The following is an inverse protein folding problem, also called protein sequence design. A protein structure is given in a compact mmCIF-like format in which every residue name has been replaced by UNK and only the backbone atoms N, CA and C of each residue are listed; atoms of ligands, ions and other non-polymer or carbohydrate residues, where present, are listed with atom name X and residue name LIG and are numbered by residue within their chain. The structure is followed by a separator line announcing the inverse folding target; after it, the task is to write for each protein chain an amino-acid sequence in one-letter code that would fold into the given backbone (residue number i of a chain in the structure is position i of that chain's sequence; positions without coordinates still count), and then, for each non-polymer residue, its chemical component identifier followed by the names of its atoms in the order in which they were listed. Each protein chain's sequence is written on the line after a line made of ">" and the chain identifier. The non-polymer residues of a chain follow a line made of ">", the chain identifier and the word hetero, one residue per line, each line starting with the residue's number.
data_IF_160916199698
#
_entry.id   IF_160916199698
#
_cell.length_a   1.000
_cell.length_b   1.000
_cell.length_c   1.000
_cell.angle_alpha   90.00
_cell.angle_beta   90.00
_cell.angle_gamma   90.00
#
_symmetry.space_group_name_H-M   'P 1'
#
loop_
_entity.id
_entity.type
_entity.pdbx_description
1 polymer ?
#
# COMPACT_ATOMS: atom_id res chain seq x y z
N UNK A 1 1.45 37.73 27.89
CA UNK A 1 0.76 36.68 26.55
C UNK A 1 1.83 36.15 25.91
N UNK A 2 1.46 34.95 25.63
CA UNK A 2 2.42 34.34 24.34
C UNK A 2 1.95 34.03 22.95
N UNK A 3 2.48 33.77 22.23
CA UNK A 3 1.59 33.42 20.77
C UNK A 3 2.82 32.70 19.90
N UNK A 4 2.40 30.81 19.53
CA UNK A 4 3.05 30.57 18.55
C UNK A 4 3.48 31.09 17.06
N UNK A 5 4.40 30.88 16.35
CA UNK A 5 4.67 31.58 15.67
C UNK A 5 4.53 31.08 14.19
N UNK A 6 3.29 29.80 13.99
CA UNK A 6 3.42 28.99 13.06
C UNK A 6 1.42 28.79 13.25
N UNK A 7 0.46 28.60 13.91
CA UNK A 7 -0.51 28.38 14.08
C UNK A 7 -1.18 29.62 14.86
N UNK A 8 -0.87 30.53 14.85
CA UNK A 8 -1.09 31.93 16.01
C UNK A 8 -1.86 31.51 17.84
N UNK A 9 -1.46 30.32 17.82
CA UNK A 9 -2.27 29.92 19.51
C UNK A 9 -1.65 30.65 20.25
N UNK A 10 -2.78 30.96 21.62
CA UNK A 10 -1.88 31.85 22.60
C UNK A 10 -2.22 31.20 23.96
N UNK A 11 -0.94 31.22 24.69
CA UNK A 11 -1.49 31.29 26.15
C UNK A 11 -0.73 32.45 27.07
N UNK A 12 -0.79 32.37 28.40
CA UNK A 12 -0.07 33.38 29.50
C UNK A 12 1.06 32.42 30.35
N UNK A 13 1.94 32.74 29.52
CA UNK A 13 3.58 32.86 30.78
C UNK A 13 3.85 33.93 31.28
N UNK A 14 3.96 33.43 32.84
CA UNK A 14 4.48 33.90 33.98
C UNK A 14 5.21 33.53 35.20
N UNK A 15 6.18 33.98 35.81
CA UNK A 15 7.09 33.59 36.63
C UNK A 15 7.91 34.38 36.99
N UNK A 16 8.68 33.59 37.71
CA UNK A 16 10.34 34.48 38.66
C UNK A 16 11.48 33.43 38.03
N UNK A 17 12.45 33.96 37.36
CA UNK A 17 13.35 33.66 37.28
C UNK A 17 14.77 34.16 38.88
N UNK A 18 15.32 33.29 39.33
CA UNK A 18 16.25 34.09 40.79
C UNK A 18 17.63 33.45 40.09
N UNK A 19 18.62 34.04 40.28
CA UNK A 19 19.97 33.90 40.16
C UNK A 19 21.12 34.65 41.10
N UNK A 20 22.18 33.93 41.27
CA UNK A 20 22.99 34.67 42.27
C UNK A 20 24.02 34.44 41.33
N UNK A 21 24.50 36.20 41.19
CA UNK A 21 25.62 36.44 40.10
C UNK A 21 25.66 36.09 38.97
N UNK A 22 24.39 35.56 38.20
CA UNK A 22 23.83 35.41 36.65
C UNK A 22 24.49 33.52 36.46
N UNK A 23 24.81 33.43 37.73
CA UNK A 23 24.75 31.48 38.13
C UNK A 23 23.85 31.27 39.05
N UNK A 24 23.63 29.38 39.20
CA UNK A 24 23.15 29.08 39.79
C UNK A 24 21.58 29.19 39.65
N UNK A 25 20.84 29.41 38.12
CA UNK A 25 19.72 29.59 37.89
C UNK A 25 18.46 28.68 38.68
N UNK A 26 17.47 29.54 39.25
CA UNK A 26 16.31 28.68 40.16
C UNK A 26 15.13 29.71 39.38
N UNK A 27 14.24 28.54 38.60
CA UNK A 27 12.62 28.82 37.90
C UNK A 27 11.69 28.72 38.93
N UNK A 28 10.88 29.36 38.90
CA UNK A 28 9.07 29.45 39.30
C UNK A 28 8.33 30.20 38.16
N UNK A 29 8.06 29.02 36.96
CA UNK A 29 7.18 29.54 35.64
C UNK A 29 6.04 28.90 35.79
N UNK A 30 5.07 29.56 35.26
CA UNK A 30 3.91 29.26 35.08
C UNK A 30 3.01 29.19 33.71
N UNK A 31 2.99 27.94 32.62
CA UNK A 31 2.13 28.32 31.68
C UNK A 31 0.40 28.05 31.97
N UNK A 32 -0.26 29.01 31.37
CA UNK A 32 -1.69 28.98 30.93
C UNK A 32 -1.89 28.55 29.82
N UNK A 33 -2.86 27.94 29.31
CA UNK A 33 -3.40 27.65 28.08
C UNK A 33 -4.85 27.48 28.13
N UNK A 34 -5.57 28.17 28.04
CA UNK A 34 -7.11 28.46 28.37
C UNK A 34 -8.17 28.16 27.42
N UNK A 35 -7.52 27.15 26.45
CA UNK A 35 -8.36 27.19 24.85
C UNK A 35 -7.14 26.50 24.08
N UNK A 36 -6.27 26.77 23.41
CA UNK A 36 -5.73 25.78 22.79
C UNK A 36 -4.10 26.72 22.51
N UNK A 37 -3.12 25.88 22.64
CA UNK A 37 -1.74 26.18 22.60
C UNK A 37 -1.06 24.48 21.96
N UNK A 38 -0.36 25.50 20.83
CA UNK A 38 0.53 24.22 20.50
C UNK A 38 1.64 24.34 21.48
N UNK A 39 1.95 23.01 21.53
CA UNK A 39 3.15 22.24 22.13
C UNK A 39 3.77 21.59 21.62
N UNK A 40 3.60 20.93 21.08
CA UNK A 40 4.62 19.87 20.04
C UNK A 40 4.42 20.44 18.54
N UNK A 41 5.89 20.41 17.86
CA UNK A 41 5.57 20.83 16.25
C UNK A 41 6.89 19.97 15.61
N UNK A 42 6.80 18.03 15.94
CA UNK A 42 7.90 17.45 15.48
C UNK A 42 7.90 17.00 14.58
N UNK A 43 8.67 17.05 13.02
CA UNK A 43 8.29 16.66 12.10
C UNK A 43 8.27 15.29 12.28
N UNK A 44 8.31 14.50 11.09
CA UNK A 44 8.17 12.97 10.88
C UNK A 44 10.02 12.96 11.00
N UNK A 45 10.23 12.02 11.80
CA UNK A 45 12.01 11.21 11.80
C UNK A 45 11.94 10.07 11.91
N UNK A 46 12.47 9.24 11.63
CA UNK A 46 12.58 7.35 12.01
C UNK A 46 13.71 7.03 13.43
N UNK A 47 14.56 8.37 13.70
CA UNK A 47 15.24 8.25 15.11
C UNK A 47 14.36 8.75 16.33
N UNK A 48 13.67 9.64 16.02
CA UNK A 48 12.45 9.88 17.13
C UNK A 48 11.51 9.04 18.29
N UNK A 49 11.36 9.04 18.89
CA UNK A 49 10.48 8.30 19.57
C UNK A 49 9.17 8.24 19.74
N UNK A 50 8.68 9.78 19.10
CA UNK A 50 7.47 10.26 18.30
C UNK A 50 7.38 11.14 17.62
N UNK A 51 6.55 12.09 17.31
CA UNK A 51 6.77 12.86 16.04
C UNK A 51 5.08 13.13 15.96
N UNK A 52 4.82 14.27 15.59
CA UNK A 52 3.67 15.36 15.29
C UNK A 52 3.16 16.15 15.66
N UNK A 53 1.94 16.71 15.49
CA UNK A 53 1.73 18.37 16.05
C UNK A 53 0.56 18.14 17.20
N UNK A 54 1.10 18.83 18.48
CA UNK A 54 -0.11 18.80 19.63
C UNK A 54 -0.58 20.00 19.97
N UNK A 55 -1.75 19.96 20.29
CA UNK A 55 -2.53 21.52 20.61
C UNK A 55 -3.16 20.71 22.37
N UNK A 56 -2.77 21.65 23.05
CA UNK A 56 -3.33 21.46 24.58
C UNK A 56 -4.03 22.08 24.65
N UNK A 57 -5.65 21.91 25.73
CA UNK A 57 -5.73 23.11 26.99
C UNK A 57 -5.18 22.66 28.61
N UNK A 58 -4.59 23.57 29.36
CA UNK A 58 -4.23 23.37 30.92
C UNK A 58 -3.07 24.44 31.45
N UNK A 59 -2.65 23.71 31.93
CA UNK A 59 -1.58 24.44 32.44
C UNK A 59 -0.38 23.72 33.17
N UNK A 60 0.82 24.03 32.81
CA UNK A 60 2.25 23.95 33.40
C UNK A 60 2.79 24.79 34.30
N UNK A 61 3.76 24.01 35.16
CA UNK A 61 4.24 24.75 36.48
C UNK A 61 5.90 24.11 36.16
N UNK A 62 7.03 24.87 35.73
CA UNK A 62 8.27 24.70 35.36
C UNK A 62 8.95 25.22 36.97
N UNK A 63 9.50 24.46 37.86
CA UNK A 63 10.28 24.77 39.04
C UNK A 63 11.71 24.17 39.65
N UNK A 64 12.51 24.89 40.10
CA UNK A 64 13.62 24.51 40.37
C UNK A 64 14.58 25.01 39.78
N UNK A 65 16.21 24.44 40.01
CA UNK A 65 17.44 24.78 39.37
C UNK A 65 17.28 24.69 37.89
N UNK A 66 18.04 25.08 37.13
CA UNK A 66 18.39 24.88 35.77
C UNK A 66 18.76 23.64 35.34
N UNK A 67 19.67 23.02 36.59
CA UNK A 67 20.41 21.57 36.10
C UNK A 67 19.05 20.84 37.59
N UNK A 68 17.76 21.34 37.59
CA UNK A 68 17.35 20.33 38.29
C UNK A 68 15.66 20.23 38.42
N UNK A 69 15.53 20.49 36.94
CA UNK A 69 13.66 20.73 36.64
C UNK A 69 13.07 19.95 36.94
N UNK A 70 12.07 20.51 37.58
CA UNK A 70 10.58 19.48 38.06
C UNK A 70 9.80 20.83 36.64
N UNK A 71 8.94 19.65 36.10
CA UNK A 71 7.58 20.54 35.45
C UNK A 71 7.00 19.41 35.56
N UNK A 72 5.60 19.82 35.64
CA UNK A 72 4.38 19.96 36.15
C UNK A 72 3.38 19.93 34.85
N UNK A 73 2.43 18.74 34.27
CA UNK A 73 1.67 19.41 32.86
C UNK A 73 0.31 18.75 33.54
N UNK A 74 -1.19 19.31 33.48
CA UNK A 74 -2.02 19.50 33.54
C UNK A 74 -2.78 19.86 31.87
N UNK A 75 -3.57 19.05 31.66
CA UNK A 75 -4.15 19.27 30.04
C UNK A 75 -4.44 18.11 29.53
N UNK A 76 -5.76 18.91 28.91
CA UNK A 76 -6.38 17.98 27.76
C UNK A 76 -6.10 18.15 26.37
N UNK A 77 -6.16 17.20 25.51
CA UNK A 77 -6.30 17.32 24.23
C UNK A 77 -6.98 18.26 23.45
N UNK A 78 -6.32 19.14 21.92
CA UNK A 78 -7.51 19.82 21.89
C UNK A 78 -7.32 19.74 20.15
N UNK A 79 -7.60 20.19 19.33
CA UNK A 79 -8.51 19.67 17.48
C UNK A 79 -7.30 19.97 16.69
N UNK A 80 -6.86 19.13 16.57
CA UNK A 80 -5.79 18.90 15.38
C UNK A 80 -4.49 18.79 16.19
N UNK A 81 -4.71 17.92 17.14
CA UNK A 81 -3.69 17.13 17.65
C UNK A 81 -3.18 16.01 16.71
N UNK A 82 -2.34 15.79 15.82
CA UNK A 82 -1.97 14.24 15.63
C UNK A 82 -0.95 14.04 16.48
N UNK A 83 -0.55 12.82 16.69
CA UNK A 83 0.82 11.97 17.50
C UNK A 83 1.03 10.48 17.06
N UNK A 84 2.00 10.31 16.89
CA UNK A 84 2.29 9.55 15.82
C UNK A 84 3.75 8.35 17.03
N UNK A 85 3.34 7.17 17.45
CA UNK A 85 4.65 6.61 18.06
C UNK A 85 4.99 5.63 16.60
N UNK A 86 6.38 5.92 16.54
CA UNK A 86 7.07 4.66 15.80
C UNK A 86 7.64 4.03 16.61
N UNK A 87 7.22 2.20 16.59
CA UNK A 87 8.37 1.47 17.01
C UNK A 87 9.06 0.86 16.36
N UNK A 88 10.29 1.35 16.74
CA UNK A 88 11.84 0.72 16.27
C UNK A 88 12.23 -0.37 17.08
N UNK A 89 12.79 -0.76 15.78
CA UNK A 89 13.51 -2.14 16.75
C UNK A 89 14.90 -1.58 17.47
N UNK A 90 14.98 -0.45 16.56
CA UNK A 90 16.35 -0.14 17.81
C UNK A 90 15.74 0.35 19.20
N UNK A 91 15.88 -0.44 20.05
CA UNK A 91 16.73 0.35 21.30
C UNK A 91 16.83 1.32 20.97
N UNK A 92 15.94 2.02 21.08
CA UNK A 92 16.19 4.03 20.96
C UNK A 92 17.08 4.03 22.77
N UNK A 93 18.60 3.90 22.08
CA UNK A 93 19.43 3.89 22.49
C UNK A 93 19.42 5.85 21.95
N UNK A 94 18.32 6.29 23.07
CA UNK A 94 17.54 7.64 22.39
C UNK A 94 18.47 8.73 22.82
N UNK A 95 19.57 9.23 21.52
CA UNK A 95 21.00 9.48 21.53
C UNK A 95 21.56 9.62 23.17
N UNK A 96 21.97 8.40 23.67
CA UNK A 96 22.60 8.85 25.28
C UNK A 96 23.74 9.13 24.57
N UNK A 97 23.64 10.55 24.65
CA UNK A 97 24.64 11.80 23.56
C UNK A 97 25.97 11.54 24.54
N UNK A 98 26.60 10.65 24.81
CA UNK A 98 27.74 10.40 25.11
C UNK A 98 28.64 10.84 24.71
N UNK A 99 28.88 10.81 23.09
CA UNK A 99 29.90 11.61 22.06
C UNK A 99 30.02 12.85 22.98
N UNK A 100 30.44 13.02 24.27
CA UNK A 100 31.53 14.47 23.94
C UNK A 100 32.39 14.45 23.28
N UNK A 101 32.64 15.19 22.58
CA UNK A 101 33.77 16.15 21.82
C UNK A 101 34.96 16.53 22.85
N UNK A 102 35.66 16.34 23.76
CA UNK A 102 36.57 17.50 24.52
C UNK A 102 36.95 18.26 23.80
N UNK A 103 36.51 19.48 24.12
CA UNK A 103 36.95 20.48 24.45
C UNK A 103 38.98 20.68 24.05
N UNK A 104 39.60 21.34 23.24
CA UNK A 104 41.30 21.28 23.10
C UNK A 104 41.66 20.95 24.91
N UNK A 105 41.10 21.69 25.87
CA UNK A 105 41.45 22.17 27.04
C UNK A 105 40.93 21.10 27.94
N UNK A 106 40.10 20.26 27.73
CA UNK A 106 39.52 19.33 28.07
C UNK A 106 40.04 17.76 27.80
N UNK A 107 41.50 17.67 26.55
CA UNK A 107 42.04 16.74 26.24
C UNK A 107 43.55 17.47 26.77
N UNK A 108 43.85 18.35 26.52
CA UNK A 108 44.95 18.52 27.42
C UNK A 108 45.00 18.23 29.37
N UNK A 109 43.52 18.28 29.82
CA UNK A 109 43.52 17.84 30.96
C UNK A 109 43.83 16.44 31.50
N UNK A 110 42.81 15.44 30.19
CA UNK A 110 43.26 14.33 30.31
C UNK A 110 44.76 13.83 29.90
N UNK A 111 45.19 14.10 29.14
CA UNK A 111 46.46 13.49 29.20
C UNK A 111 47.01 14.18 29.72
N UNK A 112 47.28 15.02 30.98
CA UNK A 112 47.92 15.50 32.15
C UNK A 112 47.32 14.46 33.64
N UNK A 113 46.80 13.19 33.41
CA UNK A 113 46.23 12.84 34.51
C UNK A 113 45.80 13.43 35.65
N UNK A 114 44.91 14.81 35.40
CA UNK A 114 43.70 14.96 36.32
C UNK A 114 42.43 14.35 36.13
N UNK A 115 41.94 14.17 37.27
CA UNK A 115 40.70 13.63 37.66
C UNK A 115 39.86 14.03 37.01
N UNK A 116 39.08 13.62 35.51
CA UNK A 116 37.46 14.12 35.38
C UNK A 116 36.64 14.18 36.19
N UNK A 117 36.21 15.44 36.30
CA UNK A 117 34.92 15.47 37.39
C UNK A 117 33.67 15.25 36.33
N UNK A 118 33.37 13.93 37.08
CA UNK A 118 32.42 13.14 36.24
C UNK A 118 31.27 13.95 36.39
N UNK A 119 30.80 14.89 34.97
CA UNK A 119 29.63 15.68 34.67
C UNK A 119 28.73 15.20 35.38
N UNK A 120 28.23 15.87 36.57
CA UNK A 120 26.76 15.45 37.16
C UNK A 120 25.30 15.34 35.75
N UNK A 121 25.02 14.06 35.97
CA UNK A 121 23.52 13.71 35.32
C UNK A 121 22.74 15.26 35.67
N UNK A 122 22.68 16.65 34.91
CA UNK A 122 21.42 17.14 35.14
C UNK A 122 19.97 16.64 35.09
N UNK A 123 19.61 16.49 36.65
CA UNK A 123 18.35 16.06 36.73
C UNK A 123 17.31 16.97 35.58
N UNK A 124 16.13 16.77 34.90
CA UNK A 124 14.66 17.15 34.58
C UNK A 124 14.03 15.41 35.00
N UNK A 125 12.34 16.22 35.52
CA UNK A 125 11.75 15.46 36.41
C UNK A 125 10.49 16.07 35.61
N UNK A 126 9.66 15.43 34.87
CA UNK A 126 8.68 15.54 34.07
C UNK A 126 7.42 14.34 34.19
N UNK A 127 6.36 15.45 35.41
CA UNK A 127 4.90 14.65 35.64
C UNK A 127 3.61 15.19 34.42
N UNK A 128 3.14 14.50 33.63
CA UNK A 128 2.54 15.19 32.88
C UNK A 128 0.81 14.23 33.01
N UNK A 129 -0.16 14.74 33.20
CA UNK A 129 -1.63 14.71 33.65
C UNK A 129 -1.96 14.88 32.58
N UNK A 130 -2.51 13.85 31.37
CA UNK A 130 -3.51 14.23 30.26
C UNK A 130 -4.50 13.31 29.89
N UNK A 131 -5.55 14.22 29.65
CA UNK A 131 -7.00 13.84 29.09
C UNK A 131 -6.79 14.04 27.92
N UNK A 132 -6.88 12.68 27.07
CA UNK A 132 -6.98 12.13 25.71
C UNK A 132 -8.56 12.52 25.64
N UNK A 133 -8.99 13.14 24.73
CA UNK A 133 -10.39 13.40 23.98
C UNK A 133 -10.67 12.79 22.52
N UNK A 134 -11.63 13.09 22.33
CA UNK A 134 -11.58 12.49 20.37
C UNK A 134 -11.28 14.14 20.05
N UNK A 135 -10.88 14.81 19.99
CA UNK A 135 -10.24 15.83 19.03
C UNK A 135 -8.70 15.59 18.93
N UNK A 136 -7.83 14.56 19.19
CA UNK A 136 -6.86 13.90 19.03
C UNK A 136 -6.70 12.65 18.36
N UNK A 137 -5.98 12.65 17.10
CA UNK A 137 -6.32 11.39 15.98
C UNK A 137 -4.50 11.09 16.58
N UNK A 138 -4.64 9.25 16.95
CA UNK A 138 -3.50 8.58 17.40
C UNK A 138 -3.07 7.64 16.24
N UNK A 139 -1.85 7.87 15.88
CA UNK A 139 -1.17 6.86 14.60
C UNK A 139 0.11 6.36 15.16
N UNK A 140 -0.70 4.73 15.77
CA UNK A 140 0.99 3.52 16.11
C UNK A 140 1.31 2.96 14.86
N UNK A 141 2.44 2.62 15.06
CA UNK A 141 2.96 1.77 13.66
C UNK A 141 2.62 0.64 14.35
N UNK A 142 1.99 -0.76 13.81
CA UNK A 142 1.72 -2.24 14.82
C UNK A 142 2.68 -2.92 14.10
N UNK A 143 2.95 -2.79 12.88
CA UNK A 143 3.66 -4.07 12.01
C UNK A 143 5.16 -3.15 11.41
N UNK A 144 6.83 -3.20 11.62
CA UNK A 144 7.49 -2.36 10.81
C UNK A 144 7.69 -3.09 9.74
N UNK A 145 7.93 -4.10 9.42
CA UNK A 145 7.94 -4.71 8.15
C UNK A 145 7.40 -5.23 7.60
N UNK A 146 5.89 -4.85 7.29
CA UNK A 146 4.84 -4.94 6.71
C UNK A 146 4.71 -3.43 6.52
N UNK A 147 4.82 -2.09 6.99
CA UNK A 147 4.08 -0.95 7.54
C UNK A 147 3.22 -0.83 8.03
N UNK A 148 1.93 -1.45 9.23
CA UNK A 148 0.66 -1.70 9.11
C UNK A 148 0.65 -0.54 10.50
N UNK A 149 -0.71 0.25 9.95
CA UNK A 149 -0.46 1.26 10.78
C UNK A 149 -1.74 1.13 11.49
N UNK A 150 -1.98 1.29 12.82
CA UNK A 150 -3.38 1.42 13.15
C UNK A 150 -3.17 2.88 13.37
N UNK A 151 -4.87 3.93 13.28
CA UNK A 151 -4.72 5.20 13.46
C UNK A 151 -6.48 5.65 13.90
N UNK A 152 -6.75 5.98 14.80
CA UNK A 152 -8.02 6.54 15.42
C UNK A 152 -7.77 7.01 16.57
N UNK A 153 -9.03 7.82 16.93
CA UNK A 153 -9.46 8.55 18.09
C UNK A 153 -10.16 8.08 19.16
N UNK A 154 -9.15 8.16 20.13
CA UNK A 154 -10.45 7.54 21.78
C UNK A 154 -10.43 9.14 22.33
N UNK A 155 -10.90 8.01 23.78
CA UNK A 155 -10.88 8.65 24.97
C UNK A 155 -10.06 7.82 26.01
N UNK A 156 -9.02 8.80 26.87
CA UNK A 156 -8.56 8.20 27.96
C UNK A 156 -8.10 9.32 28.94
N UNK A 157 -7.09 8.55 30.17
CA UNK A 157 -6.19 9.69 30.95
C UNK A 157 -4.86 8.86 31.08
N UNK A 158 -3.98 9.79 30.60
CA UNK A 158 -2.37 9.23 30.81
C UNK A 158 -1.75 9.84 31.78
N UNK A 159 -1.21 9.22 32.70
CA UNK A 159 -0.28 9.57 33.39
C UNK A 159 1.34 9.32 32.83
N UNK A 160 2.29 10.46 32.77
CA UNK A 160 3.51 10.04 32.04
C UNK A 160 4.31 10.56 33.05
N UNK A 161 5.43 9.93 33.86
CA UNK A 161 6.58 10.29 34.16
C UNK A 161 7.76 9.97 33.91
N UNK A 162 8.63 10.71 33.46
CA UNK A 162 10.33 10.84 32.95
C UNK A 162 11.37 11.67 33.75
N UNK A 163 12.29 11.00 34.23
CA UNK A 163 13.21 11.39 34.82
C UNK A 163 14.53 11.27 33.71
N UNK A 164 15.75 12.22 33.92
CA UNK A 164 17.08 11.80 33.43
C UNK A 164 17.95 10.71 33.82
N UNK A 165 17.16 10.34 35.05
CA UNK A 165 17.89 9.04 35.08
C UNK A 165 17.99 7.69 34.93
N UNK A 166 16.81 7.73 33.55
CA UNK A 166 16.05 6.29 32.97
C UNK A 166 14.88 6.45 33.38
N UNK A 167 14.47 6.68 34.08
CA UNK A 167 12.95 6.54 34.93
C UNK A 167 12.02 6.84 33.69
N UNK A 168 11.46 6.16 32.49
CA UNK A 168 9.82 6.68 32.26
C UNK A 168 8.88 5.74 32.56
N UNK A 169 7.93 6.18 33.22
CA UNK A 169 6.50 5.24 33.12
C UNK A 169 5.51 6.03 32.63
N UNK A 170 4.91 5.23 32.09
CA UNK A 170 3.41 5.57 31.39
C UNK A 170 2.12 4.76 32.31
N UNK A 171 0.90 5.33 32.83
CA UNK A 171 -0.12 4.44 33.23
C UNK A 171 -1.55 5.30 32.28
N UNK A 172 -2.33 4.69 33.04
CA UNK A 172 -3.53 5.07 32.04
C UNK A 172 -4.18 3.79 30.91
N UNK A 173 -5.69 3.81 30.28
CA UNK A 173 -6.45 3.52 29.61
C UNK A 173 -6.77 4.62 28.06
N UNK A 174 -6.52 3.86 27.27
CA UNK A 174 -7.13 4.67 25.92
C UNK A 174 -7.77 4.01 25.60
N UNK A 175 -9.08 4.27 25.16
CA UNK A 175 -10.15 3.65 24.48
C UNK A 175 -10.57 3.83 23.00
N UNK A 176 -10.67 3.28 22.32
CA UNK A 176 -10.84 3.69 20.54
C UNK A 176 -12.07 3.50 20.33
N UNK A 177 -12.55 5.03 20.01
CA UNK A 177 -13.97 5.38 19.39
C UNK A 177 -14.32 5.29 18.12
N UNK A 178 -13.52 5.48 17.31
CA UNK A 178 -13.39 5.38 16.28
C UNK A 178 -11.72 4.94 15.39
N UNK A 179 -11.52 4.40 14.13
CA UNK A 179 -10.02 3.79 14.13
C UNK A 179 -10.39 3.01 12.52
N UNK A 180 -9.01 3.37 12.05
CA UNK A 180 -8.87 2.45 10.80
C UNK A 180 -7.43 1.79 11.07
N UNK A 181 -8.03 0.51 10.87
CA UNK A 181 -6.45 -0.33 10.32
C UNK A 181 -5.88 -0.69 9.20
N UNK A 182 -4.55 0.13 8.23
CA UNK A 182 -4.13 -0.50 7.43
C UNK A 182 -3.50 -1.58 7.94
N UNK A 183 -3.33 -2.75 7.54
CA UNK A 183 -3.37 -4.12 7.08
C UNK A 183 -2.52 -4.19 6.01
N UNK A 184 -1.44 -4.08 6.31
CA UNK A 184 -0.76 -4.78 5.33
C UNK A 184 0.54 -6.28 5.77
N UNK A 185 0.58 -7.26 4.84
CA UNK A 185 1.38 -8.24 4.67
C UNK A 185 1.85 -8.90 3.64
N UNK A 186 2.83 -9.40 3.69
CA UNK A 186 3.79 -10.11 2.85
C UNK A 186 3.97 -8.61 1.13
N UNK A 187 4.21 -7.75 1.51
CA UNK A 187 4.36 -6.55 0.51
C UNK A 187 3.14 -6.23 -0.50
N UNK A 188 2.60 -7.19 -0.36
CA UNK A 188 1.50 -7.91 -1.84
C UNK A 188 -0.03 -7.19 -1.20
N UNK A 189 -0.57 -7.10 0.25
CA UNK A 189 -1.60 -7.20 0.74
C UNK A 189 -1.40 -5.91 0.91
N UNK A 190 -3.04 -4.99 1.54
CA UNK A 190 -2.99 -3.78 1.57
C UNK A 190 -4.70 -3.73 1.72
N UNK A 191 -4.96 -3.62 2.84
CA UNK A 191 -6.28 -3.50 3.38
C UNK A 191 -6.68 -2.69 4.61
N UNK A 192 -7.72 -1.50 4.32
CA UNK A 192 -8.08 -0.75 5.07
C UNK A 192 -9.34 -1.63 5.95
N UNK A 193 -9.08 -1.62 7.21
CA UNK A 193 -10.14 -2.63 8.32
C UNK A 193 -10.65 -1.51 9.10
N UNK A 194 -11.99 -1.85 9.19
CA UNK A 194 -12.62 -0.37 10.03
C UNK A 194 -12.49 -1.33 11.83
N UNK A 195 -11.58 -0.06 12.60
CA UNK A 195 -11.54 -0.89 14.22
C UNK A 195 -12.78 -1.09 14.80
N UNK A 196 -13.19 -1.85 15.40
CA UNK A 196 -14.49 -2.02 16.24
C UNK A 196 -14.54 -0.79 17.40
N UNK A 197 -15.32 -0.09 17.35
CA UNK A 197 -15.19 0.63 18.56
C UNK A 197 -15.27 -0.21 20.12
N UNK A 198 -14.51 0.38 21.34
CA UNK A 198 -14.12 -0.46 22.04
C UNK A 198 -12.92 -0.95 22.85
N UNK A 199 -11.87 -0.98 21.56
CA UNK A 199 -10.92 -1.74 21.92
C UNK A 199 -10.03 -0.53 22.67
N UNK A 200 -9.10 -1.26 23.69
CA UNK A 200 -8.44 -0.38 24.76
C UNK A 200 -6.67 -0.87 24.19
N UNK A 201 -5.98 0.13 25.06
CA UNK A 201 -4.91 0.23 25.13
C UNK A 201 -4.15 0.31 26.54
N UNK A 202 -4.08 0.05 27.16
CA UNK A 202 -3.62 -0.24 28.95
C UNK A 202 -1.94 -0.21 28.93
N UNK A 203 -1.97 0.88 29.74
CA UNK A 203 -0.06 1.39 30.32
C UNK A 203 -0.17 0.57 31.97
N UNK A 204 0.79 0.45 32.18
CA UNK A 204 0.87 0.19 33.79
C UNK A 204 1.78 0.15 34.37
N UNK A 205 3.07 0.88 33.42
CA UNK A 205 4.37 0.80 33.92
C UNK A 205 5.33 1.24 32.58
N UNK A 206 5.86 0.27 31.78
CA UNK A 206 6.99 0.57 30.82
C UNK A 206 6.03 1.10 29.37
N UNK A 207 6.33 2.07 28.36
CA UNK A 207 5.75 2.92 27.46
C UNK A 207 5.29 1.57 26.41
N UNK A 208 6.40 0.84 26.16
CA UNK A 208 6.59 0.25 24.94
C UNK A 208 6.15 -1.62 25.40
N UNK A 209 5.78 -1.80 27.01
CA UNK A 209 5.15 -3.09 27.14
C UNK A 209 3.33 -2.54 27.13
N UNK A 210 2.82 -1.14 26.89
CA UNK A 210 1.23 -1.43 26.84
C UNK A 210 0.57 -2.48 26.05
N UNK A 211 -0.43 -2.87 27.05
CA UNK A 211 -1.76 -4.19 26.59
C UNK A 211 -1.97 -3.92 25.64
N UNK A 212 -2.46 -4.23 24.45
CA UNK A 212 -3.38 -4.38 23.39
C UNK A 212 -4.73 -4.96 23.66
N UNK A 213 -5.67 -4.52 23.18
CA UNK A 213 -6.64 -5.20 22.79
C UNK A 213 -7.68 -4.52 22.08
N UNK A 214 -7.85 -4.97 20.46
CA UNK A 214 -8.29 -4.34 19.39
C UNK A 214 -8.45 -5.24 18.48
N UNK A 215 -9.83 -5.12 18.32
CA UNK A 215 -10.38 -5.68 17.12
C UNK A 215 -10.67 -4.81 16.00
N UNK A 216 -10.26 -5.43 14.15
CA UNK A 216 -11.19 -4.35 13.30
C UNK A 216 -11.89 -5.75 12.61
N UNK A 217 -12.84 -5.04 12.20
CA UNK A 217 -13.38 -6.00 11.08
C UNK A 217 -13.80 -5.92 9.63
N UNK A 218 -13.58 -6.28 8.60
CA UNK A 218 -13.90 -6.63 7.26
C UNK A 218 -14.81 -7.45 6.69
N UNK A 219 -15.71 -6.82 6.65
CA UNK A 219 -17.27 -7.03 6.19
C UNK A 219 -16.93 -7.47 4.29
N UNK A 220 -17.16 -8.64 4.11
CA UNK A 220 -17.38 -9.09 2.57
C UNK A 220 -18.12 -9.87 2.16
N UNK A 221 -18.47 -10.25 0.97
CA UNK A 221 -19.60 -10.60 0.39
C UNK A 221 -18.88 -12.07 -0.17
N UNK A 222 -18.61 -13.44 0.14
CA UNK A 222 -17.89 -14.32 -0.15
C UNK A 222 -18.89 -15.41 -0.57
N UNK A 223 -18.45 -16.75 -1.18
CA UNK A 223 -19.14 -17.44 -1.26
C UNK A 223 -18.45 -18.84 -1.18
N UNK A 224 -19.00 -19.36 0.16
CA UNK A 224 -18.50 -20.49 0.82
C UNK A 224 -18.06 -21.80 0.10
N UNK A 225 -19.01 -22.22 -0.85
CA UNK A 225 -19.33 -23.44 -1.32
C UNK A 225 -17.59 -24.61 -1.67
N UNK A 226 -16.99 -24.01 -1.40
CA UNK A 226 -15.61 -24.47 -1.85
C UNK A 226 -15.13 -25.55 -0.44
N UNK A 227 -15.52 -24.94 0.58
CA UNK A 227 -15.36 -25.82 1.87
C UNK A 227 -16.73 -26.18 2.36
N UNK A 228 -17.55 -26.11 1.75
CA UNK A 228 -18.70 -27.30 2.13
C UNK A 228 -18.98 -28.16 1.14
N UNK A 229 -19.43 -29.41 1.81
CA UNK A 229 -19.27 -30.79 0.99
C UNK A 229 -20.60 -30.83 0.52
N UNK A 230 -21.41 -30.14 0.48
CA UNK A 230 -22.79 -29.67 -0.41
C UNK A 230 -22.54 -28.87 -1.64
N UNK A 231 -22.80 -29.83 -2.99
CA UNK A 231 -22.78 -28.70 -3.91
C UNK A 231 -23.73 -28.09 -4.35
N UNK A 232 -24.68 -28.16 -3.72
CA UNK A 232 -26.03 -27.22 -3.82
C UNK A 232 -26.31 -25.89 -3.30
N UNK A 233 -25.13 -25.59 -2.30
CA UNK A 233 -24.72 -24.25 -1.86
C UNK A 233 -23.59 -23.15 -2.70
N UNK A 234 -24.34 -22.67 -3.40
CA UNK A 234 -23.66 -22.10 -4.61
C UNK A 234 -23.88 -20.66 -4.81
N UNK A 235 -23.80 -19.59 -3.59
CA UNK A 235 -24.36 -18.32 -3.72
C UNK A 235 -23.31 -17.37 -2.45
N UNK A 236 -23.18 -16.48 -2.55
CA UNK A 236 -22.54 -15.26 -1.67
C UNK A 236 -23.35 -14.99 -0.58
N UNK A 237 -22.63 -14.65 0.60
CA UNK A 237 -23.15 -15.00 2.18
C UNK A 237 -22.35 -13.60 2.31
N UNK A 238 -22.85 -13.09 3.40
CA UNK A 238 -21.90 -11.87 4.57
C UNK A 238 -21.17 -13.01 5.21
N UNK A 239 -19.45 -11.96 5.52
CA UNK A 239 -19.08 -12.89 6.08
C UNK A 239 -18.15 -11.73 6.69
N UNK A 240 -17.87 -11.63 7.89
CA UNK A 240 -16.91 -10.74 8.82
C UNK A 240 -15.65 -11.45 9.33
N UNK A 241 -15.20 -10.66 8.01
CA UNK A 241 -13.25 -11.29 8.75
C UNK A 241 -12.76 -9.99 10.28
N UNK A 242 -12.78 -10.92 11.67
CA UNK A 242 -11.95 -10.05 12.14
C UNK A 242 -10.77 -10.56 12.38
N UNK A 243 -10.04 -9.25 12.91
CA UNK A 243 -8.34 -9.05 13.20
C UNK A 243 -8.44 -8.71 14.64
N UNK A 244 -7.80 -9.30 15.54
CA UNK A 244 -8.03 -8.89 16.79
C UNK A 244 -6.33 -9.01 17.05
N UNK A 245 -5.95 -8.01 17.42
CA UNK A 245 -4.52 -7.47 17.67
C UNK A 245 -4.61 -7.62 19.46
N UNK A 246 -3.62 -7.96 19.75
CA UNK A 246 -3.63 -8.46 21.79
C UNK A 246 -2.41 -8.59 22.05
N UNK A 247 -1.81 -8.33 23.66
CA UNK A 247 -0.86 -8.50 23.67
C UNK A 247 -0.01 -7.35 23.72
N UNK A 248 1.73 -7.19 23.66
CA UNK A 248 2.33 -6.39 24.44
C UNK A 248 2.12 -5.24 22.99
N UNK A 249 2.51 -4.02 22.46
CA UNK A 249 2.58 -2.98 21.77
C UNK A 249 3.78 -3.32 21.12
N UNK A 250 4.92 -3.92 21.59
CA UNK A 250 6.28 -3.92 21.03
C UNK A 250 6.02 -5.30 19.93
N UNK A 251 4.67 -6.12 20.48
CA UNK A 251 5.11 -7.46 20.15
C UNK A 251 3.44 -7.77 20.06
N UNK A 252 2.68 -7.20 19.27
CA UNK A 252 1.45 -7.61 19.22
C UNK A 252 0.68 -9.45 18.58
N UNK A 253 0.24 -9.32 19.15
CA UNK A 253 0.04 -10.93 18.65
C UNK A 253 -1.65 -10.59 17.93
N UNK A 254 -1.50 -11.30 16.71
CA UNK A 254 -2.61 -10.97 16.19
C UNK A 254 -2.94 -12.57 15.46
N UNK A 255 -4.10 -12.32 16.00
CA UNK A 255 -5.43 -13.99 15.43
C UNK A 255 -6.11 -12.93 14.78
N UNK A 256 -6.83 -13.88 13.75
CA UNK A 256 -7.89 -14.10 12.68
C UNK A 256 -9.11 -15.10 13.15
N UNK A 257 -10.07 -14.29 13.26
CA UNK A 257 -11.84 -15.28 12.87
C UNK A 257 -12.28 -14.64 12.22
N UNK A 258 -13.73 -15.27 11.80
CA UNK A 258 -14.73 -15.52 10.54
C UNK A 258 -16.38 -15.53 11.11
N UNK A 259 -16.82 -14.62 11.18
CA UNK A 259 -17.80 -14.88 11.32
C UNK A 259 -19.01 -14.90 10.18
N UNK A 260 -20.43 -15.30 10.36
CA UNK A 260 -21.23 -15.59 9.35
C UNK A 260 -22.62 -15.21 10.04
N UNK A 261 -22.95 -13.47 10.01
CA UNK A 261 -23.98 -13.18 10.59
C UNK A 261 -25.08 -13.35 10.34
N UNK A 262 -25.60 -13.67 8.69
CA UNK A 262 -26.71 -13.67 8.52
C UNK A 262 -27.14 -15.19 7.22
N UNK A 263 -25.88 -16.24 8.59
CA UNK A 263 -26.33 -18.05 7.55
C UNK A 263 -27.16 -18.64 8.51
N UNK A 264 -27.41 -18.85 7.42
CA UNK A 264 -28.62 -20.87 8.71
C UNK A 264 -27.78 -21.48 9.59
N UNK A 265 -28.35 -21.57 10.59
CA UNK A 265 -27.43 -22.38 11.52
C UNK A 265 -26.58 -23.63 11.33
N UNK A 266 -27.29 -24.43 10.50
CA UNK A 266 -26.65 -25.83 9.85
C UNK A 266 -25.48 -25.29 8.91
N UNK A 267 -25.50 -24.15 8.18
CA UNK A 267 -24.22 -23.76 7.23
C UNK A 267 -23.41 -23.45 8.08
N UNK A 268 -23.95 -22.15 9.15
CA UNK A 268 -22.69 -21.54 10.07
C UNK A 268 -22.17 -22.86 10.78
N UNK A 269 -22.35 -23.74 11.43
CA UNK A 269 -22.08 -24.63 12.36
C UNK A 269 -21.39 -26.03 11.42
N UNK A 270 -21.53 -26.50 10.25
CA UNK A 270 -20.37 -26.65 8.77
C UNK A 270 -19.45 -26.27 8.56
N UNK A 271 -19.57 -24.50 8.35
CA UNK A 271 -18.47 -23.71 7.67
C UNK A 271 -17.58 -23.73 9.45
N UNK A 272 -18.34 -23.56 10.46
CA UNK A 272 -17.12 -23.33 11.91
C UNK A 272 -16.20 -25.04 12.32
N UNK A 273 -17.25 -25.57 11.89
CA UNK A 273 -16.43 -27.25 11.99
C UNK A 273 -15.30 -27.13 10.83
N UNK A 274 -15.27 -26.50 9.40
CA UNK A 274 -14.41 -26.55 8.14
C UNK A 274 -13.41 -25.84 8.74
N UNK A 275 -13.67 -24.56 9.64
CA UNK A 275 -12.44 -23.63 10.28
C UNK A 275 -12.25 -23.77 11.77
N UNK A 276 -11.81 -25.09 11.75
CA UNK A 276 -11.56 -25.27 13.34
C UNK A 276 -9.90 -25.50 14.26
N UNK A 277 -9.28 -25.41 13.02
CA UNK A 277 -7.79 -25.24 13.17
C UNK A 277 -7.17 -23.74 13.30
N UNK A 278 -6.46 -22.78 14.16
CA UNK A 278 -6.07 -21.61 13.50
C UNK A 278 -5.21 -21.66 12.50
N UNK A 279 -4.57 -22.64 12.09
CA UNK A 279 -4.28 -22.49 10.57
C UNK A 279 -4.86 -21.98 9.96
N UNK A 280 -6.14 -22.61 9.43
CA UNK A 280 -7.21 -22.86 8.47
C UNK A 280 -7.93 -21.72 8.65
N UNK A 281 -8.38 -21.07 9.72
CA UNK A 281 -8.75 -20.03 10.01
C UNK A 281 -8.12 -18.39 9.32
N UNK A 282 -6.52 -18.67 9.79
CA UNK A 282 -5.70 -17.73 9.62
C UNK A 282 -5.83 -17.61 8.06
N UNK A 283 -5.31 -18.80 7.28
CA UNK A 283 -5.17 -18.82 5.80
C UNK A 283 -6.56 -18.47 5.23
N UNK A 284 -7.46 -18.97 5.82
CA UNK A 284 -9.09 -18.08 4.86
C UNK A 284 -9.48 -16.70 5.34
N UNK A 285 -9.07 -16.22 6.43
CA UNK A 285 -8.88 -14.88 6.54
C UNK A 285 -7.84 -14.03 5.78
N UNK A 286 -6.82 -14.71 5.65
CA UNK A 286 -5.89 -13.65 4.74
C UNK A 286 -6.35 -14.13 2.85
N UNK A 287 -6.25 -14.78 3.07
CA UNK A 287 -7.52 -15.44 1.65
C UNK A 287 -8.54 -14.68 1.37
N UNK A 288 -9.19 -14.57 1.99
CA UNK A 288 -10.81 -13.19 2.07
C UNK A 288 -10.31 -11.94 1.99
N UNK A 289 -8.88 -11.62 2.45
CA UNK A 289 -8.38 -10.47 2.72
C UNK A 289 -8.04 -10.12 1.29
N UNK A 290 -7.30 -10.89 0.95
CA UNK A 290 -6.55 -10.93 -0.85
C UNK A 290 -7.45 -10.99 -1.77
N UNK A 291 -8.21 -11.81 -1.91
CA UNK A 291 -8.75 -12.02 -2.92
C UNK A 291 -10.50 -12.24 -2.97
N UNK A 292 -10.93 -11.83 -1.80
CA UNK A 292 -12.37 -11.48 -1.57
C UNK A 292 -13.41 -13.15 -1.67
N UNK A 293 -12.48 -14.40 -1.47
CA UNK A 293 -12.80 -15.87 -1.95
C UNK A 293 -12.58 -16.31 -0.36
N UNK A 294 -12.51 -18.11 -0.53
CA UNK A 294 -12.47 -19.38 0.40
C UNK A 294 -11.68 -20.11 -0.67
N UNK A 295 -10.43 -20.97 0.12
CA UNK A 295 -9.63 -21.71 -0.74
C UNK A 295 -9.78 -22.98 -0.09
N UNK A 296 -9.99 -24.40 -1.06
CA UNK A 296 -9.72 -25.32 -0.61
C UNK A 296 -8.88 -26.28 -0.50
N UNK A 297 -8.23 -26.66 0.57
CA UNK A 297 -7.14 -28.10 1.26
C UNK A 297 -6.78 -28.36 0.10
N UNK A 298 -7.66 -29.29 -1.33
CA UNK A 298 -7.12 -29.35 -2.40
C UNK A 298 -6.65 -29.11 -3.67
N UNK A 299 -6.44 -27.80 -3.34
CA UNK A 299 -6.11 -26.58 -4.34
C UNK A 299 -4.80 -26.18 -3.64
N UNK A 300 -4.17 -27.04 -2.13
CA UNK A 300 -3.10 -26.01 -1.56
C UNK A 300 -1.25 -25.78 -2.34
N UNK A 301 -1.12 -26.39 -3.42
CA UNK A 301 -0.01 -26.56 -4.34
C UNK A 301 0.26 -25.96 -5.54
N UNK A 302 -0.67 -26.03 -6.62
CA UNK A 302 -0.76 -25.57 -8.04
C UNK A 302 -1.90 -23.95 -8.07
N UNK A 303 -2.61 -23.83 -7.55
CA UNK A 303 -3.36 -22.68 -7.59
C UNK A 303 -3.01 -21.05 -7.08
N UNK A 304 -2.08 -21.24 -5.96
CA UNK A 304 -1.62 -19.85 -5.17
C UNK A 304 -0.41 -19.93 -6.02
N UNK A 305 0.28 -20.62 -6.67
CA UNK A 305 1.21 -20.18 -8.03
C UNK A 305 0.42 -19.39 -9.20
N UNK A 306 -0.95 -19.95 -9.84
CA UNK A 306 -1.41 -19.22 -10.98
C UNK A 306 -2.08 -18.25 -10.62
N UNK A 307 -3.07 -17.59 -9.29
CA UNK A 307 -3.11 -16.33 -8.79
C UNK A 307 -2.30 -15.22 -8.00
N UNK A 308 -1.51 -16.10 -7.89
CA UNK A 308 -0.05 -15.05 -7.32
C UNK A 308 1.26 -15.01 -8.25
N UNK A 309 1.36 -15.58 -9.22
CA UNK A 309 1.76 -15.42 -10.50
C UNK A 309 0.52 -14.51 -11.97
N UNK A 310 -0.11 -14.55 -11.22
CA UNK A 310 -1.00 -13.63 -12.89
C UNK A 310 -0.98 -12.31 -11.56
N UNK A 311 -0.59 -11.94 -10.61
CA UNK A 311 -0.80 -11.04 -9.98
C UNK A 311 0.58 -10.44 -9.74
N UNK A 312 1.78 -10.74 -9.49
CA UNK A 312 3.08 -11.07 -8.93
C UNK A 312 3.75 -10.54 -10.65
N UNK A 313 3.02 -11.09 -11.64
CA UNK A 313 3.45 -11.02 -13.37
C UNK A 313 2.94 -9.84 -13.07
N UNK A 314 2.04 -9.00 -12.96
CA UNK A 314 1.41 -8.07 -13.10
C UNK A 314 1.97 -7.03 -11.81
N UNK A 315 2.98 -7.62 -10.79
CA UNK A 315 3.81 -6.85 -10.02
C UNK A 315 5.43 -6.23 -10.53
N UNK A 316 5.81 -7.68 -10.91
CA UNK A 316 7.32 -7.76 -11.61
C UNK A 316 7.46 -6.96 -13.32
N UNK A 317 6.33 -6.81 -13.53
CA UNK A 317 6.06 -5.93 -14.99
C UNK A 317 6.30 -4.21 -14.64
N UNK A 318 6.22 -4.12 -13.42
CA UNK A 318 6.01 -2.54 -12.85
C UNK A 318 7.31 -3.22 -12.23
N UNK A 319 8.14 -3.39 -11.55
CA UNK A 319 9.25 -3.04 -10.38
C UNK A 319 10.54 -3.55 -11.05
N UNK A 320 10.72 -3.86 -12.93
CA UNK A 320 11.81 -3.94 -13.64
C UNK A 320 11.70 -3.11 -14.82
N UNK A 321 10.41 -2.58 -14.93
CA UNK A 321 10.17 -1.24 -15.93
C UNK A 321 11.13 0.01 -15.54
N UNK A 322 12.55 -0.33 -16.47
CA UNK A 322 12.69 1.50 -16.06
C UNK A 322 11.79 2.38 -16.94
N UNK A 323 11.84 3.42 -16.28
CA UNK A 323 10.99 4.76 -16.38
C UNK A 323 10.66 5.05 -17.73
N UNK A 324 11.37 4.57 -18.89
CA UNK A 324 11.58 4.80 -20.09
C UNK A 324 11.27 3.90 -20.86
N UNK A 325 10.71 2.70 -20.30
CA UNK A 325 9.83 1.58 -20.65
C UNK A 325 11.34 0.21 -21.96
N UNK A 326 12.18 0.58 -21.65
CA UNK A 326 12.79 0.28 -22.77
C UNK A 326 13.62 -1.34 -22.59
N UNK A 327 13.19 -1.56 -21.08
CA UNK A 327 13.55 -2.96 -20.91
C UNK A 327 12.20 -3.45 -19.95
N UNK A 328 11.78 -4.94 -20.19
CA UNK A 328 10.70 -5.24 -19.76
C UNK A 328 11.00 -6.68 -19.33
N UNK A 329 10.57 -7.11 -18.01
CA UNK A 329 10.64 -8.60 -18.10
C UNK A 329 9.49 -8.93 -17.02
N UNK A 330 8.78 -9.99 -17.98
CA UNK A 330 7.62 -10.91 -17.46
C UNK A 330 7.97 -12.36 -16.69
N UNK A 331 7.21 -12.64 -15.62
CA UNK A 331 7.66 -14.06 -14.74
C UNK A 331 5.87 -14.65 -15.56
N UNK A 332 5.70 -15.76 -15.88
CA UNK A 332 4.69 -16.55 -16.41
C UNK A 332 4.39 -18.11 -15.73
N UNK A 333 3.20 -18.28 -15.77
CA UNK A 333 3.20 -19.74 -14.65
C UNK A 333 2.08 -20.49 -16.61
N UNK A 334 2.48 -21.84 -16.85
CA UNK A 334 1.67 -22.38 -17.42
C UNK A 334 1.05 -23.93 -17.13
N UNK A 335 0.15 -24.18 -16.66
CA UNK A 335 0.21 -25.03 -16.30
C UNK A 335 -0.19 -26.36 -17.22
N UNK A 336 -0.07 -27.63 -16.69
CA UNK A 336 0.59 -28.50 -17.59
C UNK A 336 -0.70 -29.64 -17.86
N UNK A 337 -1.21 -30.15 -19.44
CA UNK A 337 -1.86 -30.92 -19.18
C UNK A 337 -1.86 -32.31 -18.54
N UNK A 338 -2.70 -32.56 -18.14
CA UNK A 338 -2.72 -34.27 -17.76
C UNK A 338 -4.14 -34.87 -18.37
N UNK A 339 -4.23 -34.94 -19.46
CA UNK A 339 -5.08 -35.97 -20.20
C UNK A 339 -4.60 -37.10 -20.45
N UNK A 340 -5.47 -38.28 -20.73
CA UNK A 340 -4.78 -39.60 -21.14
C UNK A 340 -3.62 -39.92 -22.59
N UNK A 341 -3.79 -38.79 -23.36
CA UNK A 341 -3.12 -38.30 -24.36
C UNK A 341 -2.14 -37.56 -24.68
N UNK A 342 -2.40 -36.71 -23.66
CA UNK A 342 -1.26 -35.32 -23.60
C UNK A 342 -0.85 -35.18 -22.17
N UNK A 343 0.20 -35.71 -21.72
CA UNK A 343 0.97 -35.60 -20.72
C UNK A 343 2.11 -34.10 -20.75
N UNK A 344 1.84 -32.81 -20.29
CA UNK A 344 2.99 -31.93 -20.29
C UNK A 344 2.97 -31.51 -18.73
N UNK A 345 4.07 -31.22 -18.36
CA UNK A 345 4.46 -30.79 -16.87
C UNK A 345 4.55 -28.89 -17.04
N UNK A 346 4.16 -28.91 -15.93
CA UNK A 346 4.25 -27.25 -15.44
C UNK A 346 5.19 -26.59 -15.94
N UNK A 347 5.42 -25.55 -16.47
CA UNK A 347 6.07 -24.18 -16.59
C UNK A 347 5.98 -23.34 -16.27
N UNK A 348 7.40 -22.50 -15.47
CA UNK A 348 7.37 -21.07 -15.47
C UNK A 348 8.07 -20.55 -16.59
N UNK A 349 7.26 -19.92 -17.01
CA UNK A 349 7.99 -18.71 -18.40
C UNK A 349 8.77 -17.40 -17.70
N UNK A 350 9.71 -17.38 -18.28
CA UNK A 350 10.45 -16.08 -18.38
C UNK A 350 10.11 -15.13 -19.36
N UNK A 351 9.99 -13.93 -19.67
CA UNK A 351 9.40 -13.10 -20.85
C UNK A 351 10.43 -11.79 -20.63
N UNK A 352 11.51 -11.38 -22.07
CA UNK A 352 12.28 -10.91 -22.13
C UNK A 352 11.68 -9.45 -22.79
N UNK A 353 11.57 -8.34 -22.97
CA UNK A 353 10.95 -7.74 -23.89
C UNK A 353 12.36 -6.25 -23.57
N UNK A 354 13.12 -6.09 -25.01
CA UNK A 354 14.19 -5.27 -24.89
C UNK A 354 13.87 -4.50 -26.27
N UNK A 355 13.58 -3.09 -25.84
CA UNK A 355 13.69 -1.91 -26.93
C UNK A 355 15.30 -1.47 -27.04
N UNK A 356 16.03 -2.20 -28.16
CA UNK A 356 17.40 -1.47 -28.14
C UNK A 356 17.71 -0.15 -28.86
N UNK A 357 16.88 0.19 -29.47
CA UNK A 357 16.17 1.64 -29.63
C UNK A 357 14.89 1.86 -30.49
N UNK A 358 14.69 3.00 -31.64
CA UNK A 358 12.84 3.51 -31.67
C UNK A 358 12.56 2.82 -33.02
N UNK A 359 13.31 1.49 -33.44
CA UNK A 359 13.35 0.90 -34.64
C UNK A 359 13.62 -0.52 -34.56
N UNK A 360 14.19 -1.15 -33.09
CA UNK A 360 14.26 -2.30 -33.25
C UNK A 360 14.08 -2.77 -31.59
N UNK A 361 12.71 -3.74 -31.55
CA UNK A 361 12.50 -4.30 -30.33
C UNK A 361 12.64 -6.37 -30.44
N UNK A 362 13.37 -6.28 -29.49
CA UNK A 362 13.44 -8.22 -29.23
C UNK A 362 12.69 -8.15 -28.14
N UNK A 363 12.13 -9.63 -28.45
CA UNK A 363 11.34 -9.86 -27.54
C UNK A 363 11.44 -11.55 -27.13
N UNK A 364 11.97 -12.23 -25.97
CA UNK A 364 12.40 -13.76 -25.78
C UNK A 364 11.26 -14.35 -24.37
N UNK A 365 11.05 -14.73 -24.85
CA UNK A 365 10.54 -16.22 -23.88
C UNK A 365 10.99 -17.57 -24.07
N UNK A 366 11.34 -17.86 -22.47
CA UNK A 366 12.07 -19.23 -22.18
C UNK A 366 11.06 -19.74 -21.02
N UNK A 367 10.51 -20.93 -20.78
CA UNK A 367 9.80 -22.01 -20.22
C UNK A 367 10.54 -23.06 -19.92
N UNK A 368 10.69 -22.81 -18.55
CA UNK A 368 11.50 -23.85 -17.36
C UNK A 368 10.49 -24.77 -16.89
N UNK A 369 10.49 -26.30 -17.23
CA UNK A 369 9.22 -27.13 -16.84
C UNK A 369 9.97 -27.45 -14.87
N UNK A 370 8.76 -27.24 -14.18
CA UNK A 370 8.77 -28.01 -12.94
C UNK A 370 7.83 -28.87 -12.61
N UNK A 371 8.27 -29.75 -11.73
CA UNK A 371 7.57 -30.33 -11.10
C UNK A 371 7.78 -32.14 -11.65
N UNK A 372 9.32 -32.25 -11.91
CA UNK A 372 9.89 -33.87 -11.72
C UNK A 372 9.05 -34.97 -13.06
N UNK A 373 9.81 -34.65 -14.28
CA UNK A 373 9.82 -35.87 -14.61
C UNK A 373 10.47 -35.81 -16.02
N UNK A 374 12.28 -35.92 -16.12
CA UNK A 374 12.79 -36.05 -17.32
C UNK A 374 12.78 -35.80 -18.51
N UNK A 375 12.08 -33.89 -18.91
CA UNK A 375 12.06 -33.28 -19.77
C UNK A 375 13.21 -32.40 -19.69
N UNK A 376 14.79 -32.25 -20.65
CA UNK A 376 15.30 -31.19 -20.14
C UNK A 376 15.14 -30.29 -21.54
N UNK A 377 13.86 -29.95 -21.98
CA UNK A 377 13.57 -29.26 -23.41
C UNK A 377 13.37 -27.89 -22.35
N UNK A 378 14.16 -27.06 -22.51
CA UNK A 378 14.46 -25.40 -22.31
C UNK A 378 13.26 -25.25 -23.91
N UNK A 379 12.07 -24.48 -23.52
CA UNK A 379 11.32 -24.50 -24.49
C UNK A 379 11.53 -22.32 -24.83
N UNK A 380 12.35 -21.88 -26.05
CA UNK A 380 12.72 -21.01 -26.26
C UNK A 380 12.60 -20.05 -27.32
N UNK A 381 11.49 -19.04 -27.08
CA UNK A 381 11.25 -18.07 -28.47
C UNK A 381 11.77 -17.04 -28.65
N UNK A 382 12.37 -16.30 -29.52
CA UNK A 382 12.71 -15.12 -29.94
C UNK A 382 12.42 -14.75 -31.05
N UNK A 383 11.77 -13.34 -30.95
CA UNK A 383 10.99 -12.25 -32.14
C UNK A 383 11.89 -10.97 -32.27
N UNK A 384 12.28 -10.63 -33.08
CA UNK A 384 12.68 -9.49 -33.56
C UNK A 384 12.10 -8.93 -34.68
N UNK A 385 11.40 -7.30 -34.09
CA UNK A 385 10.91 -6.71 -34.71
C UNK A 385 11.72 -5.48 -35.25
N UNK A 386 11.56 -5.26 -36.70
CA UNK A 386 12.57 -4.00 -37.02
C UNK A 386 11.43 -3.10 -37.89
N UNK A 387 11.02 -1.78 -37.39
CA UNK A 387 10.55 -0.54 -38.25
C UNK A 387 11.78 0.31 -39.18
N UNK A 388 11.43 -0.46 -40.34
CA UNK A 388 12.06 -0.41 -41.43
C UNK A 388 11.44 1.21 -41.70
N UNK A 389 10.89 2.12 -41.41
CA UNK A 389 10.48 3.56 -41.75
C UNK A 389 10.03 4.04 -40.61
N UNK A 390 10.49 6.02 -40.57
CA UNK A 390 10.28 6.13 -39.08
C UNK A 390 8.78 6.57 -38.71
N UNK A 391 8.03 6.45 -39.76
CA UNK A 391 6.10 6.45 -39.29
C UNK A 391 5.90 5.10 -39.29
N UNK A 392 6.89 3.91 -38.73
CA UNK A 392 6.49 2.75 -38.26
C UNK A 392 5.17 1.31 -38.80
N UNK A 393 4.75 2.04 -40.34
CA UNK A 393 4.19 1.85 -41.05
C UNK A 393 4.50 0.42 -41.67
N UNK A 394 5.63 0.19 -41.96
CA UNK A 394 6.77 -0.86 -42.43
C UNK A 394 7.00 -1.39 -41.27
N UNK A 395 6.95 -3.18 -41.05
CA UNK A 395 7.41 -3.69 -40.32
C UNK A 395 8.10 -5.11 -40.60
N UNK A 396 9.57 -5.09 -40.04
CA UNK A 396 10.09 -6.59 -40.40
C UNK A 396 10.21 -7.27 -39.40
N UNK A 397 9.48 -8.86 -39.38
CA UNK A 397 9.32 -9.72 -37.83
C UNK A 397 10.39 -10.51 -38.08
N UNK A 398 11.30 -11.14 -37.37
CA UNK A 398 12.12 -12.10 -37.34
C UNK A 398 11.57 -13.30 -35.92
N UNK A 399 11.43 -14.25 -36.43
CA UNK A 399 10.85 -15.26 -35.03
C UNK A 399 11.63 -17.15 -35.20
N UNK A 400 11.91 -17.57 -33.94
CA UNK A 400 12.66 -18.43 -33.83
C UNK A 400 10.91 -19.03 -32.68
N UNK A 401 10.41 -20.54 -32.97
CA UNK A 401 9.20 -20.69 -31.53
C UNK A 401 9.49 -22.13 -31.68
N UNK A 402 9.12 -22.75 -30.37
CA UNK A 402 8.95 -23.86 -30.70
C UNK A 402 8.11 -24.33 -31.24
N UNK A 403 7.99 -25.78 -32.24
CA UNK A 403 7.17 -26.56 -32.59
C UNK A 403 6.27 -26.97 -32.21
N UNK A 404 5.04 -26.76 -32.03
CA UNK A 404 3.68 -27.38 -31.32
C UNK A 404 3.21 -28.92 -31.58
N UNK A 405 3.60 -28.91 -32.70
CA UNK A 405 3.33 -30.37 -33.56
C UNK A 405 4.29 -31.35 -33.88
N UNK A 406 4.50 -32.29 -33.24
CA UNK A 406 5.77 -33.72 -33.37
C UNK A 406 4.97 -34.13 -34.52
N UNK A 407 4.90 -34.11 -35.64
CA UNK A 407 4.23 -35.16 -36.72
C UNK A 407 5.54 -36.38 -36.27
N UNK A 408 5.14 -37.44 -36.50
CA UNK A 408 5.53 -38.78 -36.38
C UNK A 408 6.53 -38.72 -37.19
N UNK A 409 8.11 -38.82 -37.27
CA UNK A 409 8.92 -39.01 -38.43
C UNK A 409 9.79 -37.96 -38.33
N UNK A 410 9.50 -36.73 -37.76
CA UNK A 410 10.57 -35.04 -38.06
C UNK A 410 10.94 -34.71 -36.61
N UNK A 411 12.45 -35.01 -36.48
CA UNK A 411 12.85 -34.20 -35.64
C UNK A 411 13.28 -32.42 -35.39
N UNK A 412 12.11 -31.86 -36.16
CA UNK A 412 12.18 -30.32 -36.32
C UNK A 412 11.25 -29.75 -35.13
N UNK A 413 12.44 -29.42 -33.95
CA UNK A 413 12.23 -28.88 -32.94
C UNK A 413 12.31 -27.63 -32.67
N UNK A 414 12.37 -26.54 -33.57
CA UNK A 414 11.87 -25.09 -33.52
C UNK A 414 11.59 -24.45 -34.99
N UNK A 415 10.89 -24.08 -35.37
CA UNK A 415 10.10 -23.27 -36.09
C UNK A 415 10.40 -21.88 -36.71
N UNK A 416 11.28 -21.24 -37.52
CA UNK A 416 11.82 -20.59 -37.84
C UNK A 416 11.16 -19.59 -38.95
N UNK A 417 10.87 -17.96 -39.01
CA UNK A 417 10.25 -17.67 -39.85
C UNK A 417 10.69 -16.07 -40.26
N UNK A 418 10.34 -15.68 -41.38
CA UNK A 418 10.26 -13.64 -41.76
C UNK A 418 9.00 -13.55 -42.11
N UNK A 419 8.60 -12.48 -41.55
CA UNK A 419 7.26 -11.57 -41.81
C UNK A 419 7.36 -10.20 -42.26
N UNK A 420 6.39 -9.82 -43.21
CA UNK A 420 6.70 -8.35 -43.21
C UNK A 420 5.24 -7.65 -42.94
N UNK A 421 5.07 -6.62 -42.44
CA UNK A 421 3.77 -6.25 -42.52
C UNK A 421 3.68 -4.40 -42.85
N UNK A 422 2.36 -4.33 -43.59
CA UNK A 422 2.52 -2.77 -44.51
C UNK A 422 0.95 -2.40 -43.27
N UNK A 423 0.89 -1.30 -42.62
CA UNK A 423 -0.16 -0.58 -42.46
C UNK A 423 -0.05 1.04 -42.61
N UNK A 424 -1.60 0.74 -43.87
CA UNK A 424 -2.14 2.26 -44.13
C UNK A 424 -3.21 3.10 -43.58
N UNK A 425 -2.96 3.26 -43.29
CA UNK A 425 -4.35 4.07 -42.77
C UNK A 425 -5.14 5.07 -44.29
N UNK A 426 -6.44 5.26 -44.50
CA UNK A 426 -6.62 5.47 -45.63
C UNK A 426 -8.56 5.77 -44.67
N UNK A 427 -9.00 7.13 -45.31
CA UNK A 427 -10.38 7.57 -45.03
C UNK A 427 -11.19 6.90 -46.23
N UNK A 428 -11.10 6.56 -47.34
CA UNK A 428 -11.43 6.20 -49.10
C UNK A 428 -10.89 4.71 -49.42
N UNK A 429 -11.33 4.45 -50.11
CA UNK A 429 -11.02 3.21 -50.84
C UNK A 429 -10.11 3.66 -52.19
N UNK A 430 -10.25 4.96 -52.61
CA UNK A 430 -9.49 5.69 -53.69
C UNK A 430 -8.10 6.10 -52.83
N UNK A 431 -7.93 6.43 -51.66
CA UNK A 431 -7.17 6.84 -50.78
C UNK A 431 -5.97 5.70 -50.62
N UNK A 432 -6.70 4.29 -50.22
CA UNK A 432 -5.81 3.46 -50.30
C UNK A 432 -5.13 2.67 -51.22
N UNK A 433 -5.41 3.01 -52.50
CA UNK A 433 -5.21 2.35 -53.79
C UNK A 433 -3.69 3.42 -54.40
N UNK A 434 -4.09 4.76 -54.22
CA UNK A 434 -3.61 5.92 -54.00
C UNK A 434 -2.16 6.13 -53.38
N UNK A 435 -2.30 5.37 -52.52
CA UNK A 435 -0.69 5.43 -51.06
C UNK A 435 -0.29 3.72 -51.04
N UNK A 436 -0.89 2.89 -51.90
CA UNK A 436 -0.10 1.48 -52.15
C UNK A 436 0.42 1.72 -53.94
N UNK A 437 -0.05 2.28 -54.70
CA UNK A 437 0.54 2.33 -55.92
C UNK A 437 0.89 3.93 -56.24
N UNK A 438 1.07 4.33 -55.61
CA UNK A 438 1.70 6.07 -56.02
C UNK A 438 0.63 6.63 -57.34
N UNK A 439 -0.21 5.84 -57.28
CA UNK A 439 -1.23 6.31 -58.71
C UNK A 439 -2.07 7.34 -58.44
N UNK A 440 -2.58 8.26 -58.67
CA UNK A 440 -3.74 9.20 -58.55
C UNK A 440 -4.53 8.75 -58.82
N UNK A 441 -5.96 8.05 -58.83
CA UNK A 441 -7.19 8.28 -59.25
C UNK A 441 -7.89 9.34 -59.51
N UNK A 442 -7.97 9.82 -60.64
CA UNK A 442 -9.18 10.58 -61.26
C UNK A 442 -9.90 10.17 -61.22
N UNK A 443 -11.14 10.32 -60.51
CA UNK A 443 -12.08 9.99 -60.67
C UNK A 443 -12.78 10.99 -61.81
N UNK A 444 -12.42 10.14 -62.74
CA UNK A 444 -13.19 11.47 -64.14
C UNK A 444 -14.42 11.15 -64.13
N UNK A 445 -15.43 11.99 -63.51
CA UNK A 445 -16.73 11.98 -63.87
C UNK A 445 -17.45 11.71 -64.67
N UNK A 446 -17.23 10.62 -65.47
CA UNK A 446 -17.84 9.99 -67.28
C UNK A 446 -19.92 10.67 -66.75
N UNK A 447 -19.89 11.76 -67.46
CA UNK A 447 -20.93 12.46 -67.81
C UNK A 447 -21.78 11.25 -68.42
N UNK A 448 -22.29 10.16 -68.28
CA UNK A 448 -23.48 9.67 -68.49
C UNK A 448 -24.92 10.77 -68.95
N UNK A 449 -25.06 11.43 -69.66
CA UNK A 449 -26.26 11.62 -70.04
C UNK A 449 -27.43 10.81 -70.39
N UNK A 450 -27.65 10.45 -69.02
CA UNK A 450 -28.94 9.64 -69.33
C UNK A 450 -30.55 10.29 -70.17
N UNK A 451 -31.08 9.72 -70.94
CA UNK A 451 -32.29 10.49 -71.72
C UNK A 451 -33.36 10.34 -70.54
N UNK A 452 -33.75 11.55 -70.40
CA UNK A 452 -34.98 11.85 -69.48
C UNK A 452 -36.27 10.95 -70.32
N UNK A 453 -37.10 9.98 -70.25
CA UNK A 453 -38.41 9.38 -70.70
C UNK A 453 -39.68 9.81 -69.25
N UNK A 454 -40.32 10.77 -70.29
CA UNK A 454 -41.48 11.54 -69.19
C UNK A 454 -42.55 10.11 -69.20
N UNK A 455 -42.70 9.94 -68.26
CA UNK A 455 -44.09 9.20 -68.35
C UNK A 455 -45.35 9.91 -68.80
N UNK A 456 -45.78 9.04 -69.42
CA UNK A 456 -47.44 9.44 -70.62
C UNK A 456 -48.65 9.15 -69.46
N UNK A 457 -48.61 9.67 -69.08
CA UNK A 457 -50.24 9.39 -67.97
C UNK A 457 -51.07 10.70 -68.53
N UNK A 458 -51.75 11.01 -69.52
CA UNK A 458 -53.06 11.81 -69.21
C UNK A 458 -53.46 13.20 -68.75
N UNK A 459 -53.78 14.12 -70.23
CA UNK A 459 -53.79 15.34 -69.74
C UNK A 459 -55.38 15.81 -69.77
N UNK A 460 -56.02 16.68 -69.89
CA UNK A 460 -56.28 18.12 -69.07
C UNK A 460 -57.43 18.78 -68.48
N UNK A 461 -57.00 19.75 -68.05
CA UNK A 461 -57.97 21.01 -67.91
C UNK A 461 -57.95 21.94 -66.76
N UNK A 462 -57.85 23.24 -67.03
CA UNK A 462 -58.40 24.36 -66.39
C UNK A 462 -58.83 24.57 -64.96
N UNK A 463 -58.09 25.26 -63.90
CA UNK A 463 -58.66 26.24 -63.50
C UNK A 463 -57.74 27.42 -63.18
N UNK A 464 -58.41 28.53 -63.93
CA UNK A 464 -58.06 30.44 -63.99
C UNK A 464 -58.63 30.09 -62.23
N UNK A 465 -57.88 31.25 -61.53
CA UNK A 465 -57.93 31.94 -60.51
C UNK A 465 -56.80 33.47 -60.86
N UNK A 466 -56.89 34.58 -61.38
CA UNK A 466 -56.78 35.92 -60.78
C UNK A 466 -55.31 36.10 -59.82
N UNK A 467 -54.39 36.67 -60.24
CA UNK A 467 -54.37 38.09 -60.78
C UNK A 467 -54.69 39.32 -59.20
N UNK A 468 -53.14 39.88 -59.02
CA UNK A 468 -52.76 41.49 -58.92
C UNK A 468 -51.75 41.39 -57.82
N UNK A 469 -50.73 42.18 -58.53
CA UNK A 469 -49.81 43.50 -58.64
C UNK A 469 -50.68 44.05 -56.49
N UNK A 470 -49.46 44.13 -56.26
CA UNK A 470 -48.20 45.00 -56.38
C UNK A 470 -46.88 45.39 -55.81
#
# INVERSE_FOLDING_TARGET
>A
DITDTKFDTKGVFSGVATHANYRDWNLNLKIDAPQRLLVLDTPPDEDELYYGTSFISGNAVIQGPIDELDIKVFAATQKGTTFKIPLSDTESIGDDSFIKFLSPQEKRTRISGQQIVKKEIKGLSVDFDLDINENAEVEVVIDKVNNSTLKGRGAGTLLIRLDTKGKFNMWGEFTVIEGLYDFRYGGIIQKKIAVIPGGNINWDGEPDRARLNISAKYAIQANPSVLLDNPSFNRKIPVDVLVDLSGEIIQPALNFSIDFPRTSSTVKSELEFKLQSKEEIEKQAIFLLTTGSFVNEGMGGANFAGTLADRVSNLVNGLFADEEGKFNVGLDYSQGSRLPNQQTADRVGISLQSKINERILINGKVGIPVGGANETAIAGDIEVQWLINEDGTLRMNFFNRQADIQFIGEDQIFEQGLGMSYNVDFNTLSELIEKLFNKKLTLEGDGLDAPFVPDDTSFPANFNKDKKRK
#
